data_IF_052375104720
#
_entry.id   IF_052375104720
#
_cell.length_a   1.000
_cell.length_b   1.000
_cell.length_c   1.000
_cell.angle_alpha   90.00
_cell.angle_beta   90.00
_cell.angle_gamma   90.00
#
_symmetry.space_group_name_H-M   'P 1'
#
loop_
_entity.id
_entity.type
_entity.pdbx_description
1 polymer ?
#
# COMPACT_ATOMS: atom_id res chain seq x y z
N UNK A 1 20.57 3.06 -23.25
CA UNK A 1 19.77 3.54 -24.27
C UNK A 1 18.17 3.10 -23.96
N UNK A 2 18.07 2.31 -23.13
CA UNK A 2 16.15 1.66 -23.18
C UNK A 2 15.59 2.27 -22.29
N UNK A 3 15.97 3.48 -21.20
CA UNK A 3 15.67 3.74 -20.40
C UNK A 3 15.04 5.13 -20.52
N UNK A 4 15.65 6.27 -21.27
CA UNK A 4 15.74 7.08 -22.07
C UNK A 4 13.60 7.32 -22.84
N UNK A 5 13.43 5.92 -23.28
CA UNK A 5 12.34 5.85 -23.98
C UNK A 5 11.45 5.55 -22.97
N UNK A 6 11.53 4.78 -21.88
CA UNK A 6 10.17 4.23 -20.87
C UNK A 6 9.96 5.93 -20.47
N UNK A 7 11.10 6.82 -19.79
CA UNK A 7 10.41 8.07 -19.24
C UNK A 7 9.71 8.85 -20.32
N UNK A 8 10.47 8.89 -21.25
CA UNK A 8 9.27 10.25 -22.56
C UNK A 8 8.42 9.36 -22.36
N UNK A 9 7.75 7.91 -22.50
CA UNK A 9 6.40 7.62 -22.53
C UNK A 9 5.75 7.85 -21.13
N UNK A 10 5.97 7.93 -20.48
CA UNK A 10 6.10 8.43 -18.78
C UNK A 10 5.59 10.02 -18.64
N UNK A 11 6.42 10.67 -19.55
CA UNK A 11 5.91 12.09 -19.74
C UNK A 11 4.87 12.52 -20.95
N UNK A 12 5.02 11.52 -21.91
CA UNK A 12 4.36 12.08 -23.00
C UNK A 12 2.79 11.27 -22.06
N UNK A 13 2.68 10.44 -21.19
CA UNK A 13 1.30 10.24 -20.70
C UNK A 13 0.99 10.93 -19.58
N UNK A 14 1.84 11.88 -18.84
CA UNK A 14 1.49 12.94 -18.05
C UNK A 14 0.92 14.21 -19.60
N UNK A 15 1.42 14.12 -20.43
CA UNK A 15 0.80 15.70 -21.04
C UNK A 15 -0.67 15.30 -21.62
N UNK A 16 -0.61 13.93 -22.20
CA UNK A 16 -1.48 13.47 -22.81
C UNK A 16 -3.31 13.37 -21.61
N UNK A 17 -2.77 12.91 -20.60
CA UNK A 17 -3.71 13.09 -19.46
C UNK A 17 -3.85 14.56 -18.82
N UNK A 18 -3.67 15.92 -19.15
CA UNK A 18 -3.55 17.02 -18.78
C UNK A 18 -2.97 16.98 -17.47
N UNK A 19 -2.03 15.96 -17.05
CA UNK A 19 -1.93 15.81 -15.32
C UNK A 19 -3.02 15.18 -14.43
N UNK A 20 -4.01 14.82 -15.12
CA UNK A 20 -5.15 14.70 -14.25
C UNK A 20 -4.91 12.80 -14.30
N UNK A 21 -4.16 12.27 -13.47
CA UNK A 21 -3.75 11.08 -12.85
C UNK A 21 -4.96 10.37 -11.63
N UNK A 22 -5.31 9.94 -11.44
CA UNK A 22 -5.28 8.86 -10.56
C UNK A 22 -4.31 8.17 -9.58
N UNK A 23 -4.09 8.40 -8.78
CA UNK A 23 -2.65 7.49 -7.65
C UNK A 23 -1.75 7.94 -8.85
N UNK A 24 -1.47 8.64 -9.39
CA UNK A 24 -0.47 9.34 -9.78
C UNK A 24 0.76 8.49 -10.75
N UNK A 25 2.06 8.44 -9.87
CA UNK A 25 2.89 7.97 -10.25
C UNK A 25 2.89 6.00 -10.77
N UNK A 26 2.10 5.28 -9.69
CA UNK A 26 1.40 4.34 -9.77
C UNK A 26 0.97 3.74 -11.24
N UNK A 27 0.03 4.82 -11.43
CA UNK A 27 -0.63 4.80 -12.52
C UNK A 27 -0.10 4.65 -13.98
N UNK A 28 0.89 5.78 -14.34
CA UNK A 28 1.60 5.79 -14.94
C UNK A 28 2.31 4.75 -15.73
N UNK A 29 3.00 4.30 -14.38
CA UNK A 29 4.12 2.82 -14.34
C UNK A 29 3.03 1.50 -15.09
N UNK A 30 1.88 1.63 -14.73
CA UNK A 30 1.16 0.76 -15.25
C UNK A 30 1.03 0.97 -16.42
N UNK A 31 0.31 1.94 -16.87
CA UNK A 31 -0.29 2.07 -17.91
C UNK A 31 1.28 2.19 -18.88
N UNK A 32 2.24 2.89 -18.84
CA UNK A 32 3.66 2.30 -19.58
C UNK A 32 4.29 1.37 -19.97
N UNK A 33 3.83 0.19 -18.96
CA UNK A 33 4.91 -0.96 -18.94
C UNK A 33 3.71 -2.26 -19.10
N UNK A 34 2.34 -1.70 -19.11
CA UNK A 34 1.28 -2.86 -19.80
C UNK A 34 1.77 -3.58 -20.00
N UNK A 35 1.35 -5.07 -19.77
CA UNK A 35 1.88 -5.97 -20.83
C UNK A 35 3.40 -6.54 -20.85
N UNK A 36 4.63 -5.80 -20.17
CA UNK A 36 5.53 -5.98 -19.28
C UNK A 36 5.85 -6.02 -18.16
N UNK A 37 4.84 -6.22 -17.60
CA UNK A 37 5.32 -6.62 -15.94
C UNK A 37 4.86 -7.70 -14.98
N UNK A 38 5.97 -8.38 -14.88
CA UNK A 38 6.26 -9.34 -14.43
C UNK A 38 5.49 -9.19 -12.47
N UNK A 39 4.55 -10.16 -12.12
CA UNK A 39 3.73 -10.08 -10.64
C UNK A 39 4.84 -10.69 -9.98
N UNK A 40 5.44 -10.29 -8.89
CA UNK A 40 5.85 -11.22 -7.92
C UNK A 40 4.95 -11.47 -6.63
N UNK A 41 5.39 -12.48 -5.92
CA UNK A 41 4.76 -12.86 -4.89
C UNK A 41 4.06 -11.71 -3.64
N UNK A 42 3.01 -11.72 -3.30
CA UNK A 42 2.80 -10.41 -2.67
C UNK A 42 3.26 -10.35 -1.34
N UNK A 43 4.01 -11.19 -0.56
CA UNK A 43 5.00 -11.41 0.21
C UNK A 43 5.62 -10.20 0.28
N UNK A 44 6.34 -9.89 -0.64
CA UNK A 44 7.30 -8.68 -0.84
C UNK A 44 6.80 -7.44 -1.29
N UNK A 45 5.30 -7.12 -0.98
CA UNK A 45 4.50 -5.90 -0.83
C UNK A 45 3.17 -6.12 -0.28
N UNK A 46 3.20 -6.53 1.26
CA UNK A 46 2.24 -7.18 2.20
C UNK A 46 1.56 -5.38 2.70
N UNK A 47 0.67 -4.84 1.42
CA UNK A 47 -0.29 -3.96 2.05
C UNK A 47 -0.47 -3.59 3.46
N UNK A 48 -1.01 -2.43 3.99
CA UNK A 48 -1.58 -2.64 4.99
C UNK A 48 -3.28 -3.02 5.47
N UNK A 49 -4.04 -2.92 4.61
CA UNK A 49 -5.47 -3.54 3.98
C UNK A 49 -5.26 -5.08 4.08
N UNK A 50 -4.15 -6.23 3.75
CA UNK A 50 -4.35 -7.49 3.65
C UNK A 50 -4.36 -7.70 5.15
N UNK A 51 -3.91 -7.36 5.78
CA UNK A 51 -3.95 -7.97 7.56
C UNK A 51 -5.38 -7.26 8.32
N UNK A 52 -5.91 -6.65 7.24
CA UNK A 52 -7.52 -6.24 7.73
C UNK A 52 -8.99 -6.80 7.17
N UNK A 53 -8.33 -7.59 6.42
CA UNK A 53 -9.63 -7.66 5.01
C UNK A 53 -9.55 -9.36 4.75
N UNK A 54 -10.43 -10.01 4.68
CA UNK A 54 -10.31 -11.23 4.03
C UNK A 54 -10.18 -11.39 2.57
N UNK A 55 -9.52 -12.17 2.16
CA UNK A 55 -9.05 -12.15 0.89
C UNK A 55 -10.06 -11.55 -0.32
N UNK A 56 -11.44 -12.19 -0.30
CA UNK A 56 -12.58 -11.15 -1.53
C UNK A 56 -12.90 -9.80 -1.21
N UNK A 57 -12.90 -9.39 0.04
CA UNK A 57 -13.27 -7.83 0.57
C UNK A 57 -12.01 -7.65 -0.29
N UNK A 58 -10.48 -7.93 -0.22
CA UNK A 58 -9.92 -6.83 -0.58
C UNK A 58 -9.51 -6.81 -2.08
N UNK A 59 -10.13 -7.31 -2.74
CA UNK A 59 -10.17 -8.20 -4.21
C UNK A 59 -11.15 -7.01 -4.35
N UNK A 60 -11.99 -7.17 -4.01
CA UNK A 60 -13.05 -6.04 -4.37
C UNK A 60 -13.29 -4.59 -3.89
N UNK A 61 -12.66 -4.16 -2.84
CA UNK A 61 -11.99 -2.83 -2.38
C UNK A 61 -10.84 -2.23 -3.29
N UNK A 62 -9.76 -3.17 -4.20
CA UNK A 62 -8.46 -2.90 -4.76
C UNK A 62 -8.96 -3.09 -5.99
N UNK A 63 -10.50 -3.43 -6.43
CA UNK A 63 -10.57 -3.70 -7.83
C UNK A 63 -9.42 -4.55 -8.36
N UNK A 64 -8.93 -5.84 -7.64
CA UNK A 64 -7.90 -6.79 -8.28
C UNK A 64 -8.98 -7.37 -9.36
N UNK A 65 -8.89 -7.56 -10.59
CA UNK A 65 -8.96 -8.51 -11.49
C UNK A 65 -7.90 -9.87 -11.43
N UNK A 66 -7.87 -11.15 -11.17
CA UNK A 66 -7.14 -12.52 -11.03
C UNK A 66 -5.27 -11.80 -10.72
N UNK A 67 -5.29 -10.94 -10.15
CA UNK A 67 -3.69 -10.82 -9.96
C UNK A 67 -2.96 -11.28 -8.64
N UNK A 68 -3.55 -11.95 -7.48
CA UNK A 68 -3.13 -12.71 -6.64
C UNK A 68 -4.28 -13.97 -6.15
N UNK A 69 -4.05 -15.49 -6.57
CA UNK A 69 -4.31 -16.29 -5.71
C UNK A 69 -4.98 -15.76 -4.18
N UNK A 70 -6.12 -16.75 -3.72
CA UNK A 70 -5.98 -16.71 -2.28
C UNK A 70 -5.21 -17.09 -1.32
N UNK A 71 -4.69 -18.79 -2.27
CA UNK A 71 -3.17 -19.00 -1.79
C UNK A 71 -1.80 -18.01 -1.31
N UNK A 72 -1.89 -17.58 -2.11
CA UNK A 72 -0.65 -16.58 -2.49
C UNK A 72 -0.73 -14.96 -1.14
N UNK A 73 -2.31 -14.69 -1.13
CA UNK A 73 -2.24 -13.37 -0.12
C UNK A 73 -2.71 -13.89 1.00
N UNK A 74 -3.09 -15.44 1.51
CA UNK A 74 -2.88 -16.24 2.86
C UNK A 74 -1.16 -16.46 3.54
N UNK A 75 -0.41 -16.42 2.65
CA UNK A 75 0.92 -17.03 2.60
C UNK A 75 1.57 -15.83 2.37
N UNK A 76 1.42 -14.96 2.10
CA UNK A 76 2.04 -13.33 2.33
C UNK A 76 1.76 -12.54 3.60
N UNK A 77 0.30 -13.14 4.18
CA UNK A 77 -0.35 -12.46 5.28
C UNK A 77 0.26 -13.27 6.64
N UNK A 78 0.82 -14.62 6.52
CA UNK A 78 1.28 -15.18 7.48
C UNK A 78 3.05 -15.37 7.24
N UNK A 79 3.67 -14.73 6.44
CA UNK A 79 4.89 -14.93 6.44
C UNK A 79 5.59 -13.40 5.56
N UNK A 80 5.30 -12.63 5.70
CA UNK A 80 5.85 -11.52 5.42
C UNK A 80 7.23 -11.33 4.66
N UNK A 81 7.43 -10.97 3.85
CA UNK A 81 8.67 -10.77 3.75
C UNK A 81 9.09 -8.86 3.48
N UNK A 82 8.74 -8.42 3.18
CA UNK A 82 8.63 -6.53 2.90
C UNK A 82 6.84 -6.22 3.38
N UNK A 83 6.79 -4.98 4.39
CA UNK A 83 5.20 -4.90 4.95
C UNK A 83 5.46 -3.28 4.41
N UNK A 84 4.63 -3.13 3.51
CA UNK A 84 4.09 -1.80 3.36
C UNK A 84 3.55 -1.47 3.85
N UNK A 85 3.80 -0.03 4.49
CA UNK A 85 3.33 0.53 6.19
C UNK A 85 2.36 1.50 4.70
N UNK A 86 1.14 1.13 4.35
CA UNK A 86 0.77 2.09 3.13
C UNK A 86 -0.44 2.68 4.38
N UNK A 87 -1.15 4.56 4.63
CA UNK A 87 -1.62 4.80 5.16
C UNK A 87 -3.08 4.48 4.39
N UNK A 88 -3.65 3.54 5.05
CA UNK A 88 -4.94 3.04 5.03
C UNK A 88 -5.38 3.23 6.24
N UNK A 89 -6.77 2.96 6.76
CA UNK A 89 -7.50 3.55 7.70
C UNK A 89 -7.11 3.17 9.01
N UNK A 90 -5.78 2.95 9.24
CA UNK A 90 -5.06 1.92 10.47
C UNK A 90 -3.64 3.06 10.72
N UNK A 91 -3.74 4.36 10.08
CA UNK A 91 -3.21 5.11 10.17
C UNK A 91 -1.24 4.28 9.99
N UNK A 92 -0.25 5.34 9.84
CA UNK A 92 1.08 4.91 9.61
C UNK A 92 1.81 5.02 11.18
N UNK A 93 2.66 3.92 11.15
CA UNK A 93 3.75 3.75 12.77
C UNK A 93 3.68 5.12 12.99
N UNK A 94 4.38 5.92 12.49
CA UNK A 94 4.99 7.20 12.75
C UNK A 94 3.42 8.32 13.06
N UNK A 95 2.70 8.11 13.04
CA UNK A 95 1.65 9.21 13.52
C UNK A 95 0.82 8.29 14.62
N UNK A 96 0.15 9.50 15.21
CA UNK A 96 -0.53 8.65 16.51
C UNK A 96 -1.95 8.28 16.32
N UNK A 97 -2.53 7.22 16.86
CA UNK A 97 -3.31 6.26 17.22
C UNK A 97 -3.48 5.30 15.57
N UNK A 98 -2.22 4.77 15.24
CA UNK A 98 -2.10 3.66 14.32
C UNK A 98 -2.09 2.85 15.23
N UNK A 99 -2.75 2.03 14.21
CA UNK A 99 -3.44 0.46 14.54
C UNK A 99 -3.01 -0.53 14.02
N UNK A 100 -1.31 -0.70 13.65
CA UNK A 100 -1.07 -1.34 12.42
C UNK A 100 -0.29 -2.71 13.43
N UNK A 101 -0.79 -3.80 12.63
CA UNK A 101 -0.11 -4.68 13.98
C UNK A 101 1.62 -5.05 13.78
N UNK A 102 1.78 -4.37 12.61
CA UNK A 102 3.30 -4.34 12.97
C UNK A 102 4.20 -2.93 13.26
N UNK A 103 3.42 -2.22 14.27
CA UNK A 103 3.55 -0.82 14.79
C UNK A 103 4.57 -1.17 15.43
N UNK A 104 4.51 -1.97 16.42
CA UNK A 104 5.50 -2.34 17.66
C UNK A 104 7.10 -3.16 17.16
N UNK A 105 7.15 -3.04 15.95
CA UNK A 105 8.08 -3.79 15.23
C UNK A 105 9.03 -2.32 15.08
N UNK A 106 8.28 -1.61 13.89
CA UNK A 106 8.42 -0.55 13.12
C UNK A 106 9.22 0.44 14.25
N UNK A 107 8.15 0.29 15.68
CA UNK A 107 8.62 1.11 16.94
C UNK A 107 10.18 0.63 17.28
N UNK A 108 10.25 -0.51 17.62
CA UNK A 108 11.78 -1.45 17.78
C UNK A 108 12.95 -0.47 16.97
N UNK A 109 12.49 -1.03 15.72
CA UNK A 109 13.49 -0.89 14.47
C UNK A 109 13.98 1.04 14.43
N UNK A 110 12.74 2.46 14.88
CA UNK A 110 13.15 3.30 15.12
C UNK A 110 13.92 3.54 16.54
N UNK A 111 13.76 2.81 17.56
CA UNK A 111 15.12 2.95 18.83
C UNK A 111 16.23 3.30 18.06
N UNK A 112 16.64 1.87 17.41
CA UNK A 112 17.80 1.39 16.58
C UNK A 112 18.44 2.79 15.70
N UNK A 113 17.66 3.80 15.07
CA UNK A 113 18.10 4.43 14.09
C UNK A 113 18.69 6.09 14.64
N UNK A 114 18.89 6.93 14.15
CA UNK A 114 19.44 8.62 14.46
C UNK A 114 17.78 9.16 14.66
N UNK A 115 16.88 8.90 14.11
CA UNK A 115 15.77 9.14 14.47
C UNK A 115 14.62 8.63 15.93
N UNK A 116 15.56 8.32 16.77
CA UNK A 116 14.95 8.07 17.90
C UNK A 116 14.33 9.47 19.16
N UNK A 117 13.54 8.83 19.23
CA UNK A 117 12.45 9.89 20.31
C UNK A 117 11.86 10.84 19.65
N UNK A 118 11.78 10.71 17.92
CA UNK A 118 10.67 12.20 17.33
C UNK A 118 9.31 11.48 17.62
N UNK A 119 8.78 12.33 17.91
CA UNK A 119 7.26 12.91 18.01
C UNK A 119 6.32 11.82 17.13
N UNK A 120 5.39 11.48 17.44
CA UNK A 120 4.28 11.54 16.25
C UNK A 120 3.58 12.21 15.81
N UNK A 121 3.38 11.83 14.56
CA UNK A 121 2.61 12.68 13.52
C UNK A 121 1.53 13.01 14.29
N UNK A 122 0.48 14.13 14.69
CA UNK A 122 -0.94 14.55 14.79
C UNK A 122 -1.47 14.69 13.64
N UNK A 123 -2.20 13.86 13.13
CA UNK A 123 -3.53 14.07 11.96
C UNK A 123 -4.19 14.67 12.18
N UNK A 124 -4.82 15.23 11.75
CA UNK A 124 -5.95 16.10 11.57
C UNK A 124 -7.25 15.07 11.41
N UNK A 125 -8.11 14.70 12.35
CA UNK A 125 -9.08 13.35 12.15
C UNK A 125 -10.26 13.68 10.93
N UNK A 126 -9.69 13.11 9.70
CA UNK A 126 -10.66 12.77 8.98
C UNK A 126 -11.97 12.02 8.90
N UNK A 127 -12.93 12.35 9.10
CA UNK A 127 -14.09 11.65 9.86
C UNK A 127 -14.50 10.22 9.03
N UNK A 128 -13.45 9.92 7.72
CA UNK A 128 -14.11 8.57 7.01
C UNK A 128 -13.57 7.20 8.03
N UNK A 129 -12.62 7.47 8.91
CA UNK A 129 -12.09 6.22 9.84
C UNK A 129 -13.31 4.93 10.18
N UNK A 130 -14.08 5.75 10.57
CA UNK A 130 -15.37 5.06 11.53
C UNK A 130 -15.91 4.11 11.06
N UNK A 131 -16.06 4.25 9.84
CA UNK A 131 -17.10 2.56 9.04
C UNK A 131 -16.35 1.85 8.59
N UNK A 132 -15.12 1.81 8.20
CA UNK A 132 -14.71 0.78 7.38
C UNK A 132 -13.70 -0.16 8.86
N UNK A 133 -13.20 0.93 9.92
CA UNK A 133 -13.21 0.23 11.22
C UNK A 133 -14.54 -0.68 11.97
N UNK A 134 -15.41 -0.18 11.54
CA UNK A 134 -16.50 -0.99 12.19
C UNK A 134 -16.73 -2.77 11.59
N UNK A 135 -16.66 -2.11 9.89
CA UNK A 135 -16.44 -3.48 8.88
C UNK A 135 -15.63 -4.51 9.33
N UNK A 136 -14.33 -3.92 10.03
CA UNK A 136 -13.21 -4.60 10.14
C UNK A 136 -13.49 -5.62 11.69
N UNK A 137 -14.12 -5.08 12.43
CA UNK A 137 -14.73 -5.64 13.56
C UNK A 137 -16.01 -6.53 13.58
N UNK A 138 -16.69 -6.75 12.30
CA UNK A 138 -17.86 -7.83 12.20
C UNK A 138 -17.41 -8.78 11.09
N UNK A 139 -16.53 -9.67 11.70
CA UNK A 139 -16.06 -11.21 11.25
C UNK A 139 -16.30 -11.74 13.02
#
# INVERSE_FOLDING_TARGET
MQGRKVVQKCLDYIRNTNGKIKFHDQTIINEVCKGKIKALHPRYNVMSGMFFLKYSKFISVYGLKNYYSKKEFDDAVSSPAIIHLTSWVVGRPWEEGCVHPYKGEYERILQLTPWRGKPLLRKRRRGYKLVIYSCCRGV
#
